data_IF_046386592029
#
_entry.id   IF_046386592029
#
_cell.length_a   1.000
_cell.length_b   1.000
_cell.length_c   1.000
_cell.angle_alpha   90.00
_cell.angle_beta   90.00
_cell.angle_gamma   90.00
#
_symmetry.space_group_name_H-M   'P 1'
#
loop_
_entity.id
_entity.type
_entity.pdbx_description
1 polymer ?
#
# COMPACT_ATOMS: atom_id res chain seq x y z
N UNK A 1 -3.65 22.78 -27.95
CA UNK A 1 -3.71 23.80 -26.78
C UNK A 1 -4.91 23.69 -26.07
N UNK A 2 -4.84 23.04 -24.70
CA UNK A 2 -5.60 22.67 -23.88
C UNK A 2 -6.49 24.25 -23.51
N UNK A 3 -7.60 24.55 -23.12
CA UNK A 3 -8.49 25.87 -22.55
C UNK A 3 -8.16 25.90 -20.88
N UNK A 4 -8.12 27.04 -20.43
CA UNK A 4 -7.96 27.74 -19.23
C UNK A 4 -8.45 26.83 -18.27
N UNK A 5 -10.16 26.33 -18.63
CA UNK A 5 -10.93 25.67 -17.79
C UNK A 5 -10.30 24.23 -17.82
N UNK A 6 -9.71 23.60 -19.00
CA UNK A 6 -9.20 22.55 -19.12
C UNK A 6 -7.86 22.22 -18.50
N UNK A 7 -7.35 23.24 -17.62
CA UNK A 7 -6.36 23.00 -17.75
C UNK A 7 -5.93 23.37 -16.00
N UNK A 8 -7.71 23.70 -15.52
CA UNK A 8 -7.78 23.79 -14.39
C UNK A 8 -8.91 22.64 -13.97
N UNK A 9 -9.72 21.94 -14.34
CA UNK A 9 -9.43 20.79 -14.44
C UNK A 9 -8.36 19.60 -14.61
N UNK A 10 -7.75 19.75 -15.20
CA UNK A 10 -6.63 18.86 -15.12
C UNK A 10 -5.39 18.91 -14.02
N UNK A 11 -5.43 20.04 -13.12
CA UNK A 11 -4.61 20.57 -11.79
C UNK A 11 -5.55 19.97 -10.62
N UNK A 12 -7.28 20.00 -10.96
CA UNK A 12 -8.04 19.47 -9.84
C UNK A 12 -8.20 18.01 -9.61
N UNK A 13 -8.39 17.31 -10.98
CA UNK A 13 -8.07 16.28 -11.09
C UNK A 13 -6.69 15.24 -9.94
N UNK A 14 -7.41 14.31 -9.07
CA UNK A 14 -6.53 14.40 -7.84
C UNK A 14 -5.29 13.72 -8.80
N UNK A 15 -4.56 13.77 -9.55
CA UNK A 15 -2.72 13.37 -9.95
C UNK A 15 -2.81 12.31 -8.69
N UNK A 16 -3.08 11.15 -8.87
CA UNK A 16 -2.92 10.03 -7.88
C UNK A 16 -1.75 9.85 -7.49
N UNK A 17 -1.35 11.17 -6.57
CA UNK A 17 0.37 10.74 -6.77
C UNK A 17 0.89 9.71 -5.56
N UNK A 18 2.27 9.24 -5.55
CA UNK A 18 2.91 8.36 -4.90
C UNK A 18 2.25 8.08 -3.67
N UNK A 19 1.92 9.64 -2.88
CA UNK A 19 1.42 9.69 -1.65
C UNK A 19 0.00 9.08 -1.21
N UNK A 20 -0.94 9.38 -2.48
CA UNK A 20 -2.54 8.77 -2.48
C UNK A 20 -2.14 6.97 -2.33
N UNK A 21 -1.33 6.98 -3.42
CA UNK A 21 -1.34 4.94 -3.41
C UNK A 21 -0.79 4.57 -1.73
N UNK A 22 0.12 5.45 -1.70
CA UNK A 22 1.04 4.89 0.21
C UNK A 22 -0.01 5.05 1.10
N UNK A 23 -0.94 6.14 1.11
CA UNK A 23 -1.79 6.04 2.23
C UNK A 23 -3.18 5.40 2.19
N UNK A 24 -3.33 4.72 1.14
CA UNK A 24 -4.45 4.04 0.77
C UNK A 24 -3.85 2.43 1.43
N UNK A 25 -2.27 2.24 0.55
CA UNK A 25 -2.03 0.99 1.30
C UNK A 25 -1.44 1.07 2.92
N UNK A 26 -1.31 1.82 2.92
CA UNK A 26 -1.09 1.82 5.11
C UNK A 26 -2.44 1.67 5.26
N UNK A 27 -3.91 2.28 5.01
CA UNK A 27 -4.96 1.96 5.82
C UNK A 27 -5.52 1.10 5.27
N UNK A 28 -5.25 0.35 4.44
CA UNK A 28 -5.63 -1.18 3.85
C UNK A 28 -5.00 -2.22 4.96
N UNK A 29 -3.43 -1.89 5.45
CA UNK A 29 -2.43 -2.76 6.64
C UNK A 29 -3.23 -2.66 7.57
N UNK A 30 -3.48 -1.21 8.15
CA UNK A 30 -4.15 -1.18 9.60
C UNK A 30 -5.33 -1.99 9.81
N UNK A 31 -5.94 -1.38 8.29
CA UNK A 31 -7.87 -2.15 8.35
C UNK A 31 -7.37 -3.76 9.14
N UNK A 32 -6.67 -4.25 8.09
CA UNK A 32 -6.10 -5.99 8.22
C UNK A 32 -6.00 -6.52 9.75
N UNK A 33 -4.99 -5.47 10.06
CA UNK A 33 -4.36 -5.93 11.48
C UNK A 33 -5.11 -5.85 12.42
N UNK A 34 -6.06 -4.54 12.29
CA UNK A 34 -7.17 -4.60 13.36
C UNK A 34 -8.26 -5.92 13.31
N UNK A 35 -9.04 -6.08 12.01
CA UNK A 35 -9.79 -6.95 11.71
C UNK A 35 -9.18 -8.91 12.51
N UNK A 36 -7.91 -8.87 12.74
CA UNK A 36 -7.39 -9.78 12.85
C UNK A 36 -6.42 -9.67 14.01
N UNK A 37 -6.40 -8.67 14.76
CA UNK A 37 -5.64 -8.59 15.84
C UNK A 37 -5.55 -9.96 16.92
N UNK A 38 -6.87 -10.75 17.04
CA UNK A 38 -6.89 -11.89 17.94
C UNK A 38 -5.95 -12.71 17.17
N UNK A 39 -6.25 -13.14 15.92
CA UNK A 39 -5.24 -13.99 15.47
C UNK A 39 -3.68 -13.53 15.29
N UNK A 40 -3.41 -12.83 15.07
CA UNK A 40 -1.94 -11.83 15.33
C UNK A 40 -1.80 -11.93 16.53
N UNK A 41 -2.55 -12.33 17.27
CA UNK A 41 -1.85 -12.78 19.09
C UNK A 41 -1.72 -14.20 19.38
N UNK A 42 -2.40 -14.84 18.61
CA UNK A 42 -2.14 -16.39 19.03
C UNK A 42 -1.23 -17.20 17.97
N UNK A 43 -0.84 -16.15 16.51
CA UNK A 43 -0.05 -16.52 15.51
C UNK A 43 0.58 -15.70 15.36
N UNK A 44 1.54 -14.98 15.32
CA UNK A 44 1.96 -13.84 15.36
C UNK A 44 2.92 -13.98 13.82
N UNK A 45 2.96 -15.40 13.56
CA UNK A 45 3.95 -15.54 12.24
C UNK A 45 2.95 -15.31 11.14
N UNK A 46 1.13 -15.02 11.36
CA UNK A 46 0.72 -15.21 10.10
C UNK A 46 0.94 -13.67 8.91
N UNK A 47 0.69 -14.14 7.95
CA UNK A 47 1.17 -13.51 6.51
C UNK A 47 -0.41 -13.13 6.18
N UNK A 48 -0.74 -11.99 5.86
CA UNK A 48 -1.34 -11.36 4.97
C UNK A 48 -1.78 -10.51 3.90
N UNK A 49 -1.99 -10.52 2.76
CA UNK A 49 -2.54 -9.65 1.92
C UNK A 49 -3.19 -8.37 1.97
N UNK A 50 -2.63 -7.20 1.32
CA UNK A 50 -3.03 -6.05 1.81
C UNK A 50 -3.16 -4.78 0.34
N UNK A 51 -3.67 -3.92 0.27
CA UNK A 51 -3.38 -3.30 -0.58
C UNK A 51 -3.32 -3.16 -1.76
N UNK A 52 -3.90 -2.84 -2.46
CA UNK A 52 -3.82 -3.08 -4.62
C UNK A 52 -3.69 -1.78 -4.69
N UNK A 53 -2.51 -2.28 -6.15
CA UNK A 53 -2.05 -1.01 -6.39
C UNK A 53 -3.03 -1.14 -8.16
N UNK A 54 -3.98 -0.33 -8.47
CA UNK A 54 -4.53 -0.17 -10.12
C UNK A 54 -3.14 0.44 -10.69
N UNK A 55 -3.85 0.08 -12.17
CA UNK A 55 -3.18 -0.24 -13.38
C UNK A 55 -2.21 1.25 -13.82
N UNK A 56 -2.54 2.18 -12.99
CA UNK A 56 -2.22 3.33 -13.19
C UNK A 56 -1.26 3.59 -12.10
N UNK A 57 -0.86 2.89 -11.03
CA UNK A 57 0.27 3.29 -9.88
C UNK A 57 1.07 2.21 -9.90
N UNK A 58 1.02 1.04 -11.06
CA UNK A 58 2.08 0.31 -11.08
C UNK A 58 3.36 0.72 -11.61
N UNK A 59 3.63 2.00 -12.18
CA UNK A 59 4.88 2.54 -12.62
C UNK A 59 5.42 3.21 -11.55
N UNK A 60 4.54 3.16 -10.48
CA UNK A 60 5.61 3.55 -8.71
C UNK A 60 5.18 2.12 -7.61
N UNK A 61 5.23 1.12 -8.16
CA UNK A 61 5.14 -0.35 -7.17
C UNK A 61 6.50 -0.30 -6.64
N UNK A 62 7.84 -0.29 -6.88
CA UNK A 62 8.68 -0.56 -5.98
C UNK A 62 8.95 1.00 -5.37
N UNK A 63 8.85 2.37 -5.50
CA UNK A 63 8.61 3.38 -4.50
C UNK A 63 7.19 3.51 -3.77
N UNK A 64 6.40 2.57 -3.80
CA UNK A 64 5.37 2.58 -3.14
C UNK A 64 5.55 1.73 -1.72
N UNK A 65 6.42 0.22 -2.62
CA UNK A 65 6.99 -0.76 -1.53
C UNK A 65 7.97 -0.25 -1.04
N UNK A 66 8.77 0.26 -1.27
CA UNK A 66 9.77 1.14 -0.29
C UNK A 66 9.39 1.81 0.49
N UNK A 67 8.38 3.04 0.60
CA UNK A 67 7.45 3.78 1.30
C UNK A 67 7.03 3.00 2.38
N UNK A 68 6.32 2.03 2.22
CA UNK A 68 5.80 0.77 3.04
C UNK A 68 6.56 -0.25 4.37
N UNK A 69 7.84 -0.59 3.51
CA UNK A 69 8.72 -0.94 4.27
C UNK A 69 9.33 -0.03 5.09
N UNK A 70 10.06 1.12 4.84
CA UNK A 70 10.19 2.28 5.66
C UNK A 70 9.28 2.72 6.71
N UNK A 71 8.36 2.61 6.53
CA UNK A 71 6.71 2.72 7.24
C UNK A 71 6.52 1.47 8.62
N UNK A 72 6.84 0.18 7.91
CA UNK A 72 6.18 -0.91 8.67
C UNK A 72 7.22 -1.48 9.61
N UNK A 73 8.39 -1.66 8.99
CA UNK A 73 9.60 -2.05 9.41
C UNK A 73 9.96 -1.87 10.99
N UNK A 74 10.00 -0.40 11.33
CA UNK A 74 10.04 -0.19 12.62
C UNK A 74 8.98 -0.99 13.84
N UNK A 75 7.56 -1.25 13.37
CA UNK A 75 6.77 -1.70 13.85
C UNK A 75 6.75 -3.07 13.79
N UNK A 76 7.83 -3.92 13.41
CA UNK A 76 8.27 -5.32 13.14
C UNK A 76 7.67 -6.48 12.07
N UNK A 77 7.39 -5.42 11.08
CA UNK A 77 6.71 -6.29 9.70
C UNK A 77 7.73 -5.89 8.61
N UNK A 78 7.99 -6.83 7.82
CA UNK A 78 8.31 -6.76 6.15
C UNK A 78 7.01 -6.98 5.55
N UNK A 79 7.33 -6.28 4.32
CA UNK A 79 6.56 -5.72 3.03
C UNK A 79 7.04 -6.65 1.80
N UNK A 80 6.52 -7.18 1.09
CA UNK A 80 6.68 -8.10 -0.12
C UNK A 80 5.50 -7.56 -1.24
N UNK A 81 6.13 -7.67 -2.60
CA UNK A 81 4.97 -7.38 -3.50
C UNK A 81 4.58 -9.19 -4.05
N UNK A 82 3.20 -8.69 -4.07
CA UNK A 82 2.58 -9.97 -4.92
C UNK A 82 2.05 -9.83 -5.68
N UNK A 83 2.29 -10.26 -6.82
CA UNK A 83 1.58 -10.40 -8.40
C UNK A 83 0.99 -11.27 -9.15
N UNK A 84 0.03 -12.52 -7.78
CA UNK A 84 -0.20 -13.89 -8.55
C UNK A 84 -1.89 -13.46 -8.65
N UNK A 85 -2.43 -12.81 -7.93
CA UNK A 85 -3.72 -11.78 -8.40
C UNK A 85 -4.04 -10.42 -9.12
N UNK A 86 -3.24 -9.81 -9.23
CA UNK A 86 -2.88 -8.38 -9.43
C UNK A 86 -2.18 -7.95 -8.42
N UNK A 87 -1.52 -6.72 -8.56
CA UNK A 87 -0.34 -6.48 -7.79
C UNK A 87 -0.42 -5.85 -6.32
N UNK A 88 -0.51 -6.32 -5.90
CA UNK A 88 -0.74 -6.38 -4.00
C UNK A 88 0.40 -6.32 -2.92
N UNK A 89 0.62 -6.05 -1.96
CA UNK A 89 1.35 -6.27 -0.82
C UNK A 89 0.78 -7.75 -0.26
N UNK A 90 2.02 -8.15 0.68
CA UNK A 90 2.02 -9.13 1.63
C UNK A 90 2.99 -8.66 2.64
N UNK A 91 2.22 -8.81 4.25
CA UNK A 91 2.90 -8.13 5.39
C UNK A 91 3.12 -9.56 5.87
N UNK A 92 4.05 -9.51 6.80
CA UNK A 92 4.63 -10.64 7.66
C UNK A 92 5.47 -10.33 9.08
N UNK A 93 5.38 -10.64 9.85
CA UNK A 93 6.64 -10.56 11.47
C UNK A 93 7.92 -10.88 10.52
N UNK A 94 8.89 -10.18 11.28
CA UNK A 94 9.92 -11.20 11.24
C UNK A 94 10.02 -11.41 12.63
N UNK A 95 10.24 -13.03 12.47
CA UNK A 95 10.08 -14.23 13.96
C UNK A 95 12.21 -13.44 14.32
N UNK A 96 12.27 -13.07 15.69
CA UNK A 96 13.79 -12.82 15.68
C UNK A 96 14.49 -13.79 16.20
#
# INVERSE_FOLDING_TARGET
MITYEEAIQLAKRPRHTLDVAITKALASFEAVVREHVDMLADHPDMQFSFGHLFHKDLQHKDDVLEALQAALNPAGWEVELQERYGTSFRAYRKNG
#
